data_IF_335687758895
#
_entry.id   IF_335687758895
#
_cell.length_a   1.000
_cell.length_b   1.000
_cell.length_c   1.000
_cell.angle_alpha   90.00
_cell.angle_beta   90.00
_cell.angle_gamma   90.00
#
_symmetry.space_group_name_H-M   'P 1'
#
loop_
_entity.id
_entity.type
_entity.pdbx_description
1 polymer ?
#
# COMPACT_ATOMS: atom_id res chain seq x y z
N UNK A 1 28.44 12.91 -26.19
CA UNK A 1 27.45 13.65 -25.68
C UNK A 1 26.98 12.19 -24.72
N UNK A 2 26.59 12.66 -23.70
CA UNK A 2 26.18 11.67 -22.19
C UNK A 2 24.47 11.64 -22.96
N UNK A 3 24.73 9.98 -22.93
CA UNK A 3 23.28 9.44 -23.18
C UNK A 3 22.61 10.17 -21.81
N UNK A 4 21.51 11.04 -22.36
CA UNK A 4 19.99 10.96 -21.07
C UNK A 4 19.91 9.61 -20.59
N UNK A 5 20.44 9.37 -19.38
CA UNK A 5 19.71 8.35 -18.74
C UNK A 5 18.45 8.49 -19.01
N UNK A 6 17.19 7.97 -19.56
CA UNK A 6 15.74 7.38 -19.43
C UNK A 6 15.42 7.04 -17.86
N UNK A 7 15.88 8.37 -16.92
CA UNK A 7 15.42 8.25 -15.54
C UNK A 7 13.62 7.08 -15.44
N UNK A 8 13.37 6.24 -15.43
CA UNK A 8 12.15 5.78 -15.47
C UNK A 8 11.42 6.17 -14.37
N UNK A 9 10.09 6.84 -15.10
CA UNK A 9 9.50 8.09 -13.75
C UNK A 9 9.59 7.27 -12.63
N UNK A 10 9.72 7.70 -11.27
CA UNK A 10 9.82 6.83 -10.09
C UNK A 10 7.99 6.59 -9.97
N UNK A 11 8.84 5.55 -9.70
CA UNK A 11 7.26 4.36 -9.53
C UNK A 11 6.04 5.21 -8.96
N UNK A 12 5.03 5.72 -9.12
CA UNK A 12 3.56 5.85 -9.09
C UNK A 12 3.31 6.53 -7.41
N UNK A 13 4.44 7.65 -6.69
CA UNK A 13 4.21 8.12 -5.25
C UNK A 13 2.99 8.86 -5.31
N UNK A 14 2.60 9.02 -3.97
CA UNK A 14 1.42 9.40 -3.44
C UNK A 14 1.89 11.12 -3.62
N UNK A 15 1.70 12.06 -4.01
CA UNK A 15 1.95 13.52 -3.67
C UNK A 15 1.13 13.75 -2.40
N UNK A 16 1.89 15.21 -1.93
CA UNK A 16 1.30 15.89 -0.66
C UNK A 16 -0.41 16.00 -1.37
N UNK A 17 -0.48 16.95 -2.10
CA UNK A 17 -1.93 17.30 -3.10
C UNK A 17 -3.36 16.35 -3.02
N UNK A 18 -2.64 14.93 -3.52
CA UNK A 18 -3.04 13.62 -3.83
C UNK A 18 -3.87 13.19 -1.91
N UNK A 19 -3.21 12.92 -1.22
CA UNK A 19 -3.67 12.86 0.21
C UNK A 19 -4.08 14.22 1.19
N UNK A 20 -3.56 15.21 0.96
CA UNK A 20 -4.65 16.00 0.86
C UNK A 20 -6.56 16.49 0.36
N UNK A 21 -6.50 15.71 -0.91
CA UNK A 21 -8.05 15.81 -1.44
C UNK A 21 -8.12 14.93 -0.68
N UNK A 22 -7.80 13.39 -0.36
CA UNK A 22 -8.46 12.33 -0.05
C UNK A 22 -8.69 12.44 1.22
N UNK A 23 -7.32 13.27 2.55
CA UNK A 23 -8.46 13.77 3.35
C UNK A 23 -9.77 14.58 3.60
N UNK A 24 -9.60 15.81 2.45
CA UNK A 24 -11.22 16.89 2.47
C UNK A 24 -12.14 15.85 2.26
N UNK A 25 -12.16 15.03 1.40
CA UNK A 25 -12.97 13.96 0.86
C UNK A 25 -13.54 12.96 2.33
N UNK A 26 -12.71 12.80 3.02
CA UNK A 26 -13.25 11.59 4.18
C UNK A 26 -13.08 12.97 5.69
N UNK A 27 -13.15 13.89 5.07
CA UNK A 27 -13.38 15.11 6.58
C UNK A 27 -15.14 15.61 5.96
N UNK A 28 -15.30 15.61 4.42
CA UNK A 28 -16.50 16.40 3.90
C UNK A 28 -17.79 15.33 4.58
N UNK A 29 -18.57 15.89 5.11
CA UNK A 29 -19.67 15.15 5.63
C UNK A 29 -20.83 14.96 4.84
N UNK A 30 -20.54 16.06 4.04
CA UNK A 30 -21.60 15.62 2.60
C UNK A 30 -21.20 14.59 1.45
N UNK A 31 -19.65 14.42 1.16
CA UNK A 31 -19.05 13.34 0.31
C UNK A 31 -19.28 12.21 1.16
N UNK A 32 -19.03 11.92 1.98
CA UNK A 32 -19.19 10.87 3.02
C UNK A 32 -20.47 10.14 3.01
N UNK A 33 -21.59 10.73 2.96
CA UNK A 33 -23.33 10.91 3.15
C UNK A 33 -23.28 10.26 2.01
N UNK A 34 -23.24 10.77 0.68
CA UNK A 34 -23.30 10.97 -0.62
C UNK A 34 -22.65 9.31 -1.23
N UNK A 35 -21.35 8.98 -0.90
CA UNK A 35 -20.34 8.01 -1.28
C UNK A 35 -20.56 7.09 -0.66
N UNK A 36 -20.74 7.26 0.90
CA UNK A 36 -20.36 5.68 2.09
C UNK A 36 -21.24 6.49 3.14
N UNK A 37 -22.55 6.32 3.02
CA UNK A 37 -23.19 6.35 3.92
C UNK A 37 -23.08 5.59 5.60
N UNK A 38 -22.34 4.80 5.55
CA UNK A 38 -22.44 3.64 5.99
C UNK A 38 -21.19 4.40 7.27
N UNK A 39 -20.48 4.96 6.83
CA UNK A 39 -18.88 5.34 7.53
C UNK A 39 -19.40 6.53 8.17
N UNK A 40 -18.20 7.52 9.09
CA UNK A 40 -18.58 8.60 9.90
C UNK A 40 -17.49 9.56 9.34
N UNK A 41 -17.77 10.92 8.74
CA UNK A 41 -16.58 11.92 8.30
C UNK A 41 -16.35 12.08 9.30
N UNK A 42 -14.66 12.38 8.86
CA UNK A 42 -13.59 12.97 9.80
C UNK A 42 -12.83 11.32 10.68
N UNK A 43 -13.37 10.33 10.26
CA UNK A 43 -12.70 9.44 10.48
C UNK A 43 -12.48 8.31 9.58
N UNK A 44 -11.00 7.84 9.31
CA UNK A 44 -10.29 6.99 8.54
C UNK A 44 -11.33 5.86 8.47
N UNK A 45 -11.91 5.24 7.23
CA UNK A 45 -12.44 4.03 7.44
C UNK A 45 -11.63 2.99 7.39
N UNK A 46 -12.64 1.73 7.96
CA UNK A 46 -12.20 0.35 8.22
C UNK A 46 -12.22 0.07 7.17
N UNK A 47 -11.53 -0.58 6.18
CA UNK A 47 -11.21 -1.17 4.86
C UNK A 47 -10.12 -2.09 4.37
N UNK A 48 -10.06 -3.01 3.84
CA UNK A 48 -9.17 -4.20 3.40
C UNK A 48 -8.98 -3.41 1.58
N UNK A 49 -7.83 -3.94 0.66
CA UNK A 49 -8.28 -4.12 -0.43
C UNK A 49 -8.92 -4.85 -1.24
N UNK A 50 -9.29 -6.19 -0.07
CA UNK A 50 -10.26 -7.13 -1.27
C UNK A 50 -11.66 -6.34 -0.85
N UNK A 51 -11.91 -5.93 -0.17
CA UNK A 51 -13.15 -4.61 0.16
C UNK A 51 -13.30 -3.52 -0.88
N UNK A 52 -12.55 -3.36 -1.34
CA UNK A 52 -12.04 -1.86 -2.58
C UNK A 52 -11.75 -2.25 -3.79
N UNK A 53 -11.57 -3.65 -3.65
CA UNK A 53 -11.60 -4.45 -5.45
C UNK A 53 -12.77 -4.59 -5.72
N UNK A 54 -13.65 -5.23 -4.59
CA UNK A 54 -15.07 -5.94 -4.87
C UNK A 54 -15.90 -5.04 -5.37
N UNK A 55 -16.45 -4.61 -6.79
CA UNK A 55 -17.59 -4.15 -7.42
C UNK A 55 -19.01 -3.91 -6.05
N UNK A 56 -19.21 -2.58 -6.68
CA UNK A 56 -20.50 -2.15 -5.35
C UNK A 56 -20.37 -2.59 -4.14
N UNK A 57 -18.82 -2.87 -3.52
CA UNK A 57 -18.89 -2.56 -2.09
C UNK A 57 -19.00 -1.29 -1.68
N UNK A 58 -19.41 -0.76 -0.20
CA UNK A 58 -19.26 0.62 -0.04
C UNK A 58 -17.78 1.20 0.09
N UNK A 59 -17.04 0.01 0.48
CA UNK A 59 -15.35 0.36 0.28
C UNK A 59 -15.16 1.15 -1.39
N UNK A 60 -15.61 0.26 -2.17
CA UNK A 60 -15.51 0.62 -3.66
C UNK A 60 -15.70 1.56 -3.80
N UNK A 61 -17.10 1.74 -3.48
CA UNK A 61 -17.72 2.80 -4.02
C UNK A 61 -16.84 4.30 -3.81
N UNK A 62 -16.52 4.69 -2.42
CA UNK A 62 -15.45 5.62 -1.62
C UNK A 62 -14.38 5.37 -2.15
N UNK A 63 -14.00 4.64 -3.00
CA UNK A 63 -11.75 4.31 -3.37
C UNK A 63 -12.40 5.17 -4.62
N UNK A 64 -13.74 4.53 -5.85
CA UNK A 64 -13.80 5.17 -6.68
C UNK A 64 -13.96 6.67 -7.01
N UNK A 65 -15.01 7.29 -5.79
CA UNK A 65 -15.36 8.87 -5.29
C UNK A 65 -13.68 9.52 -4.70
N UNK A 66 -13.32 8.76 -4.23
CA UNK A 66 -11.90 9.50 -3.97
C UNK A 66 -10.63 9.86 -5.06
N UNK A 67 -10.81 8.67 -5.79
CA UNK A 67 -9.52 8.44 -6.74
C UNK A 67 -10.11 9.40 -8.44
N UNK A 68 -11.65 9.63 -8.57
CA UNK A 68 -12.18 11.32 -9.01
C UNK A 68 -11.55 12.43 -8.42
N UNK A 69 -12.05 12.41 -7.68
CA UNK A 69 -11.65 13.84 -6.48
C UNK A 69 -9.89 13.98 -7.03
N UNK A 70 -8.95 13.31 -6.79
CA UNK A 70 -7.89 13.47 -6.80
C UNK A 70 -7.48 13.60 -8.19
N UNK A 71 -8.20 13.20 -9.38
CA UNK A 71 -7.87 13.33 -10.60
C UNK A 71 -8.15 15.03 -10.95
N UNK A 72 -9.33 15.06 -10.63
CA UNK A 72 -9.82 16.94 -10.54
C UNK A 72 -9.30 17.93 -10.23
N UNK A 73 -9.14 17.15 -8.75
CA UNK A 73 -8.90 18.05 -8.17
C UNK A 73 -7.11 18.44 -7.96
N UNK A 74 -6.26 16.98 -7.89
CA UNK A 74 -4.74 17.26 -8.22
C UNK A 74 -4.69 16.95 -9.12
N UNK A 75 -5.08 17.22 -10.72
CA UNK A 75 -4.35 17.44 -11.92
C UNK A 75 -3.83 15.78 -11.91
N UNK A 76 -3.04 15.90 -13.68
CA UNK A 76 -2.30 15.03 -14.24
C UNK A 76 -1.28 14.48 -13.62
N UNK A 77 -1.39 13.43 -12.79
CA UNK A 77 -0.39 12.67 -12.01
C UNK A 77 -0.67 11.50 -12.22
N UNK A 78 0.29 10.65 -12.62
CA UNK A 78 0.61 9.18 -13.17
C UNK A 78 -0.03 9.13 -14.84
N UNK A 79 0.04 10.15 -15.78
CA UNK A 79 -0.19 10.09 -17.11
C UNK A 79 -1.67 10.18 -17.34
N UNK A 80 -2.25 11.35 -16.76
CA UNK A 80 -3.77 11.64 -16.47
C UNK A 80 -4.42 9.70 -15.79
N UNK A 81 -3.69 8.65 -15.32
CA UNK A 81 -4.79 7.61 -15.31
C UNK A 81 -5.08 7.90 -13.65
N UNK A 82 -6.14 7.64 -13.50
CA UNK A 82 -7.41 7.62 -12.15
C UNK A 82 -6.44 6.63 -11.00
N UNK A 83 -6.06 6.88 -9.92
CA UNK A 83 -5.58 6.46 -9.29
C UNK A 83 -6.40 4.85 -8.27
N UNK A 84 -5.53 3.61 -8.54
CA UNK A 84 -5.93 2.62 -8.80
C UNK A 84 -6.67 2.28 -7.35
N UNK A 85 -7.63 1.79 -7.01
CA UNK A 85 -8.70 1.91 -5.54
C UNK A 85 -8.21 1.41 -4.30
N UNK A 86 -7.50 0.25 -4.85
CA UNK A 86 -6.75 -0.47 -3.75
C UNK A 86 -5.01 -0.17 -3.34
N UNK A 87 -4.79 1.08 -4.08
CA UNK A 87 -3.95 1.74 -3.92
C UNK A 87 -4.34 3.10 -3.05
N UNK A 88 -5.52 3.10 -2.81
CA UNK A 88 -6.19 4.31 -1.97
C UNK A 88 -6.71 3.72 -0.81
N UNK A 89 -7.07 2.35 -0.74
CA UNK A 89 -7.16 1.67 0.31
C UNK A 89 -6.28 1.28 1.52
N UNK A 90 -4.99 1.20 0.42
CA UNK A 90 -3.76 0.69 0.92
C UNK A 90 -3.74 2.26 1.86
N UNK A 91 -3.17 3.12 1.50
CA UNK A 91 -3.26 4.48 2.03
C UNK A 91 -4.15 4.85 3.38
N UNK A 92 -5.68 5.00 2.96
CA UNK A 92 -6.55 5.11 4.00
C UNK A 92 -5.83 4.12 5.30
N UNK A 93 -5.43 2.54 4.88
CA UNK A 93 -5.28 1.63 6.27
C UNK A 93 -3.72 2.45 6.74
N UNK A 94 -2.65 2.57 5.73
CA UNK A 94 -1.47 3.06 6.62
C UNK A 94 -2.08 3.90 7.24
N UNK A 95 -2.43 5.54 6.89
CA UNK A 95 -2.63 6.59 7.56
C UNK A 95 -3.40 6.25 8.92
N UNK A 96 -4.81 4.95 8.77
CA UNK A 96 -4.79 4.87 10.13
C UNK A 96 -4.14 4.26 10.87
N UNK A 97 -3.15 3.41 10.69
CA UNK A 97 -2.18 3.08 11.42
C UNK A 97 -1.02 3.93 12.24
N UNK A 98 -1.03 4.86 11.99
CA UNK A 98 -0.09 6.17 12.03
C UNK A 98 -0.40 6.30 13.83
N UNK A 99 -1.56 6.38 13.90
CA UNK A 99 -2.39 6.69 15.48
C UNK A 99 -3.33 5.46 15.62
N UNK A 100 -2.76 4.17 16.10
CA UNK A 100 -3.94 2.69 15.96
C UNK A 100 -3.74 3.14 17.35
N UNK A 101 -3.43 3.67 18.69
CA UNK A 101 -3.94 4.13 19.99
C UNK A 101 -4.39 4.76 20.47
N UNK A 102 -5.25 5.53 19.45
CA UNK A 102 -5.83 6.54 19.95
C UNK A 102 -7.15 6.13 19.51
N UNK A 103 -8.94 6.70 20.04
CA UNK A 103 -9.48 6.69 19.38
C UNK A 103 -9.73 6.78 17.63
N UNK A 104 -10.77 6.71 16.80
CA UNK A 104 -10.41 7.01 15.49
C UNK A 104 -10.97 8.30 14.73
N UNK A 105 -11.25 9.20 15.75
CA UNK A 105 -11.90 10.83 15.36
C UNK A 105 -10.43 11.07 16.28
N UNK A 106 -10.17 10.32 16.82
CA UNK A 106 -8.61 11.35 17.26
C UNK A 106 -7.78 11.46 16.50
N UNK A 107 -7.38 10.26 15.86
CA UNK A 107 -6.36 9.44 14.82
C UNK A 107 -6.37 10.26 13.52
N UNK A 108 -7.54 10.96 13.67
CA UNK A 108 -7.79 11.34 12.58
C UNK A 108 -7.61 13.01 12.63
N UNK A 109 -7.72 13.35 13.70
CA UNK A 109 -7.72 14.98 13.94
C UNK A 109 -5.91 15.20 14.28
N UNK A 110 -5.36 14.03 14.86
CA UNK A 110 -3.79 13.91 14.98
C UNK A 110 -2.80 13.56 13.70
N UNK A 111 -3.50 12.93 12.82
CA UNK A 111 -3.07 12.97 11.62
C UNK A 111 -1.96 13.96 10.78
N UNK A 112 -0.77 13.61 11.31
CA UNK A 112 0.18 14.51 10.31
C UNK A 112 0.60 14.41 9.27
N UNK A 113 -0.32 15.21 8.07
CA UNK A 113 0.10 14.97 6.55
C UNK A 113 1.76 15.11 6.34
N UNK A 114 2.26 16.11 6.92
CA UNK A 114 3.19 16.17 5.97
C UNK A 114 4.44 15.31 6.42
N UNK A 115 4.85 15.05 8.00
CA UNK A 115 5.33 13.30 8.52
C UNK A 115 4.96 12.45 7.70
N UNK A 116 3.28 11.93 7.41
CA UNK A 116 3.19 10.45 6.89
C UNK A 116 3.02 11.20 4.89
N UNK A 117 3.70 12.21 4.21
CA UNK A 117 4.16 12.34 3.21
C UNK A 117 5.60 12.09 2.95
N UNK A 118 6.71 12.61 4.12
CA UNK A 118 7.96 12.11 4.27
C UNK A 118 8.73 10.46 4.43
N UNK A 119 7.59 10.05 5.38
CA UNK A 119 7.51 8.78 5.32
C UNK A 119 7.69 7.88 4.06
N UNK A 120 6.31 8.23 3.63
CA UNK A 120 5.75 7.40 2.43
C UNK A 120 7.24 7.96 1.61
N UNK A 121 7.34 8.92 1.34
CA UNK A 121 8.91 9.35 0.73
C UNK A 121 9.79 8.46 0.64
N UNK A 122 10.71 8.43 1.87
CA UNK A 122 11.44 7.14 2.24
C UNK A 122 11.21 5.76 2.13
N UNK A 123 10.54 5.12 2.10
CA UNK A 123 10.20 4.00 1.30
C UNK A 123 10.38 3.47 0.29
N UNK A 124 10.53 4.74 -0.59
CA UNK A 124 10.45 4.52 -2.26
C UNK A 124 12.55 4.24 -2.83
N UNK A 125 13.22 4.58 -1.41
CA UNK A 125 14.72 4.48 -1.60
C UNK A 125 14.77 2.69 -1.98
N UNK A 126 15.03 2.27 -3.07
CA UNK A 126 15.79 0.18 -2.15
C UNK A 126 16.51 0.69 -1.58
N UNK A 127 16.38 -0.16 -0.59
CA UNK A 127 17.34 0.26 0.64
C UNK A 127 18.55 -1.10 0.33
N UNK A 128 19.37 0.04 -0.18
CA UNK A 128 20.92 -0.30 -0.54
C UNK A 128 21.37 -0.12 1.00
N UNK A 129 20.92 -0.72 1.98
CA UNK A 129 21.45 -0.66 3.59
C UNK A 129 22.48 -1.59 3.53
N UNK A 130 23.50 -2.05 2.78
CA UNK A 130 24.43 -2.74 3.19
C UNK A 130 24.76 -1.71 4.70
N UNK A 131 24.75 -2.46 5.70
CA UNK A 131 25.38 -2.23 6.86
C UNK A 131 26.71 -2.52 6.83
N UNK A 132 27.89 -2.02 7.25
CA UNK A 132 29.28 -1.94 7.84
C UNK A 132 29.21 -2.61 9.00
N UNK A 133 29.63 -4.25 8.68
CA UNK A 133 29.85 -4.68 9.82
C UNK A 133 31.31 -4.89 9.62
N UNK A 134 31.62 -4.15 10.44
CA UNK A 134 33.66 -4.16 10.64
C UNK A 134 33.30 -4.63 11.99
N UNK A 135 34.33 -5.84 12.08
CA UNK A 135 35.27 -6.47 12.72
C UNK A 135 35.45 -8.19 12.48
N UNK A 136 36.30 -8.28 11.74
CA UNK A 136 37.43 -9.39 11.62
C UNK A 136 37.48 -10.53 12.92
N UNK A 137 37.73 -11.41 12.36
CA UNK A 137 38.72 -12.40 12.24
C UNK A 137 38.44 -14.26 12.31
N UNK A 138 39.44 -14.51 11.70
CA UNK A 138 39.96 -15.67 11.23
C UNK A 138 39.20 -17.28 12.05
N UNK A 139 39.00 -18.03 11.01
CA UNK A 139 40.05 -19.63 10.35
C UNK A 139 38.97 -20.74 10.86
N UNK A 140 39.56 -21.39 10.16
CA UNK A 140 39.89 -23.11 10.13
C UNK A 140 38.37 -23.90 9.71
N UNK A 141 38.07 -24.49 8.56
CA UNK A 141 38.21 -25.98 8.40
C UNK A 141 36.84 -26.34 8.28
N UNK A 142 37.00 -27.72 7.41
CA UNK A 142 36.64 -28.94 7.15
C UNK A 142 34.69 -28.23 6.95
N UNK A 143 34.28 -29.41 6.44
CA UNK A 143 34.07 -30.75 5.47
C UNK A 143 32.88 -30.69 4.60
N UNK A 144 32.82 -31.47 3.54
CA UNK A 144 31.75 -31.69 2.61
C UNK A 144 30.71 -32.70 3.30
N UNK A 145 29.59 -33.08 3.56
CA UNK A 145 29.21 -33.83 3.15
C UNK A 145 27.74 -33.77 2.35
N UNK A 146 27.34 -34.93 1.74
CA UNK A 146 26.91 -34.84 0.42
C UNK A 146 25.19 -34.45 -0.27
N UNK A 147 25.21 -35.23 -1.58
CA UNK A 147 23.72 -35.76 -2.63
C UNK A 147 22.44 -35.92 -1.72
N UNK A 148 21.63 -35.70 -2.35
CA UNK A 148 20.35 -36.27 -2.55
C UNK A 148 20.44 -37.59 -2.47
N UNK A 149 18.98 -38.12 -1.49
CA UNK A 149 18.42 -39.30 -1.20
C UNK A 149 17.22 -39.16 -2.02
N UNK A 150 16.98 -40.05 -2.42
CA UNK A 150 15.40 -40.55 -3.53
C UNK A 150 14.50 -41.12 -2.05
N UNK A 151 13.80 -41.43 -3.12
CA UNK A 151 12.62 -41.55 -2.67
C UNK A 151 11.33 -41.97 -1.48
N UNK A 152 10.19 -41.76 -1.97
CA UNK A 152 9.15 -42.42 -1.65
C UNK A 152 7.85 -42.02 -1.77
N UNK A 153 7.15 -42.21 -2.71
CA UNK A 153 5.74 -41.86 -2.81
C UNK A 153 4.86 -43.20 -3.25
N UNK A 154 4.71 -43.43 -2.09
CA UNK A 154 3.16 -44.79 -2.18
C UNK A 154 2.29 -43.92 -1.93
N UNK A 155 1.31 -44.06 -2.70
CA UNK A 155 -0.44 -43.58 -2.52
C UNK A 155 -1.21 -44.78 -3.53
N UNK A 156 -1.81 -45.47 -3.12
CA UNK A 156 -2.66 -46.74 -3.12
C UNK A 156 -3.97 -46.11 -3.83
N UNK A 157 -4.86 -47.22 -4.45
CA UNK A 157 -6.15 -47.31 -4.41
C UNK A 157 -6.83 -46.74 -5.41
N UNK A 158 -7.15 -47.22 -6.86
CA UNK A 158 -8.30 -48.28 -7.05
C UNK A 158 -9.30 -47.74 -7.35
N UNK A 159 -10.12 -47.76 -8.61
CA UNK A 159 -11.19 -48.52 -9.38
C UNK A 159 -11.56 -48.29 -10.40
N UNK A 160 -11.94 -49.29 -11.71
CA UNK A 160 -11.83 -48.74 -12.75
C UNK A 160 -13.34 -50.31 -12.86
N UNK A 161 -14.59 -49.31 -13.42
CA UNK A 161 -15.85 -50.31 -13.73
C UNK A 161 -16.38 -49.08 -14.15
N UNK A 162 -17.38 -48.82 -15.77
CA UNK A 162 -17.91 -49.58 -16.34
C UNK A 162 -17.31 -49.26 -17.81
#
# INVERSE_FOLDING_TARGET
MPRKTLTKPPPNRWTRAELEVMMDCLRSDDFMKTHAPSFEAGVFPAMTVREASTKASTQHILCVAIAKEIQTRAGEHNNHNVRPFASIATKIAAARQENADLSPEAAFSAFDLDSFVQRSASISKPDGSSRPIDASASASGADHPPAAGDERRDYDEQQHEE
#
